data_IF_225129556116
#
_entry.id   IF_225129556116
#
_cell.length_a   1.000
_cell.length_b   1.000
_cell.length_c   1.000
_cell.angle_alpha   90.00
_cell.angle_beta   90.00
_cell.angle_gamma   90.00
#
_symmetry.space_group_name_H-M   'P 1'
#
loop_
_entity.id
_entity.type
_entity.pdbx_description
1 polymer ?
#
# COMPACT_ATOMS: atom_id res chain seq x y z
N UNK A 1 -36.76 26.63 -4.23
CA UNK A 1 -37.37 27.96 -3.98
C UNK A 1 -39.14 28.02 -3.88
N UNK A 2 -39.17 28.76 -2.91
CA UNK A 2 -41.03 28.59 -2.72
C UNK A 2 -41.51 30.18 -2.85
N UNK A 3 -42.75 30.04 -3.92
CA UNK A 3 -43.55 30.78 -3.63
C UNK A 3 -44.22 32.02 -3.08
N UNK A 4 -43.40 33.56 -2.89
CA UNK A 4 -43.67 34.70 -1.86
C UNK A 4 -44.96 34.85 -1.35
N UNK A 5 -46.13 33.54 -1.49
CA UNK A 5 -47.28 34.05 -1.06
C UNK A 5 -47.93 33.80 -0.08
N UNK A 6 -47.53 32.78 0.91
CA UNK A 6 -47.87 32.40 2.29
C UNK A 6 -47.01 32.12 3.50
N UNK A 7 -46.20 33.29 4.03
CA UNK A 7 -45.33 33.50 5.17
C UNK A 7 -46.35 33.93 6.04
N UNK A 8 -46.47 32.64 7.18
CA UNK A 8 -47.24 33.48 8.19
C UNK A 8 -47.22 34.79 9.31
N UNK A 9 -47.93 35.64 9.39
CA UNK A 9 -47.80 36.81 10.29
C UNK A 9 -46.77 36.35 11.63
N UNK A 10 -45.35 36.87 11.91
CA UNK A 10 -44.65 36.49 13.05
C UNK A 10 -44.68 37.87 13.33
N UNK A 11 -44.49 38.07 14.96
CA UNK A 11 -44.33 38.82 15.67
C UNK A 11 -43.01 39.07 16.31
N UNK A 12 -42.09 39.91 16.13
CA UNK A 12 -42.19 41.54 15.38
C UNK A 12 -42.05 41.21 13.96
N UNK A 13 -42.81 41.86 13.11
CA UNK A 13 -42.81 41.90 11.59
C UNK A 13 -41.72 42.33 10.73
N UNK A 14 -41.27 41.34 10.38
CA UNK A 14 -40.27 41.36 9.05
C UNK A 14 -40.61 42.41 7.89
N UNK A 15 -40.06 43.53 8.06
CA UNK A 15 -40.44 44.52 7.12
C UNK A 15 -39.21 44.71 6.28
N UNK A 16 -39.66 44.40 4.90
CA UNK A 16 -38.31 44.48 4.01
C UNK A 16 -38.63 45.85 3.74
N UNK A 17 -37.25 46.25 3.77
CA UNK A 17 -36.27 47.97 3.58
C UNK A 17 -36.42 48.18 2.60
N UNK A 18 -36.56 47.16 1.47
CA UNK A 18 -36.27 47.82 -0.31
C UNK A 18 -37.50 47.45 -1.06
N UNK A 19 -38.99 47.45 -1.04
CA UNK A 19 -39.14 47.45 -2.80
C UNK A 19 -39.18 46.12 -3.31
N UNK A 20 -39.07 45.16 -2.22
CA UNK A 20 -39.20 43.71 -3.10
C UNK A 20 -38.02 43.77 -3.76
N UNK A 21 -37.23 44.44 -4.05
CA UNK A 21 -35.76 44.81 -4.90
C UNK A 21 -34.51 43.03 -4.54
N UNK A 22 -34.40 42.46 -4.83
CA UNK A 22 -33.47 41.49 -4.57
C UNK A 22 -32.17 41.82 -3.79
N UNK A 23 -31.85 42.07 -2.82
CA UNK A 23 -30.73 43.11 -2.03
C UNK A 23 -29.47 42.12 -2.33
N UNK A 24 -29.70 41.03 -2.02
CA UNK A 24 -28.80 40.06 -2.39
C UNK A 24 -29.25 38.65 -2.55
N UNK A 25 -28.59 37.99 -3.15
CA UNK A 25 -28.63 35.91 -3.50
C UNK A 25 -27.84 35.25 -2.18
N UNK A 26 -28.77 34.47 -1.46
CA UNK A 26 -27.95 33.66 -0.42
C UNK A 26 -27.92 32.10 -1.21
N UNK A 27 -26.69 31.57 -1.13
CA UNK A 27 -26.59 30.25 -1.35
C UNK A 27 -26.75 29.72 0.01
N UNK A 28 -27.04 28.68 -0.09
CA UNK A 28 -26.47 28.10 1.57
C UNK A 28 -26.23 26.40 0.73
N UNK A 29 -24.99 25.99 0.66
CA UNK A 29 -24.34 24.48 0.55
C UNK A 29 -23.93 24.10 1.85
N UNK A 30 -25.16 22.92 1.71
CA UNK A 30 -24.86 22.26 3.28
C UNK A 30 -23.21 21.43 2.81
N UNK A 31 -22.80 21.31 4.01
CA UNK A 31 -21.20 20.37 3.45
C UNK A 31 -21.22 19.30 4.76
N UNK A 32 -21.51 17.99 4.63
CA UNK A 32 -21.59 16.89 5.53
C UNK A 32 -20.56 16.13 5.26
N UNK A 33 -20.13 15.37 6.94
CA UNK A 33 -18.70 14.63 6.88
C UNK A 33 -19.42 12.96 6.73
N UNK A 34 -20.89 13.07 6.67
CA UNK A 34 -21.94 11.85 6.42
C UNK A 34 -22.20 11.53 5.26
N UNK A 35 -22.74 12.44 4.65
CA UNK A 35 -23.45 12.29 3.21
C UNK A 35 -23.19 12.53 2.25
N UNK A 36 -22.30 12.51 1.24
CA UNK A 36 -21.51 12.19 0.23
C UNK A 36 -22.11 13.28 -1.06
N UNK A 37 -22.91 13.40 -1.29
CA UNK A 37 -23.94 14.46 -1.63
C UNK A 37 -23.89 13.99 -3.20
N UNK A 38 -23.12 12.71 -3.19
CA UNK A 38 -23.13 12.31 -5.08
C UNK A 38 -23.25 10.31 -4.78
N UNK A 39 -24.47 10.17 -6.00
CA UNK A 39 -25.67 9.19 -6.01
C UNK A 39 -24.46 7.77 -6.04
N UNK A 40 -23.51 8.00 -6.68
CA UNK A 40 -22.72 7.19 -7.39
C UNK A 40 -21.78 6.85 -5.76
N UNK A 41 -21.24 7.50 -4.87
CA UNK A 41 -20.39 7.24 -3.45
C UNK A 41 -21.61 6.54 -2.71
N UNK A 42 -22.74 7.78 -2.57
CA UNK A 42 -23.97 6.56 -1.53
C UNK A 42 -24.78 5.30 -2.17
N UNK A 43 -25.08 5.04 -3.08
CA UNK A 43 -25.31 3.64 -3.39
C UNK A 43 -23.97 2.80 -2.89
N UNK A 44 -22.23 2.97 -3.59
CA UNK A 44 -21.95 2.25 -3.09
C UNK A 44 -21.61 1.83 -0.87
N UNK A 45 -21.70 3.09 -0.74
CA UNK A 45 -21.78 3.12 1.06
C UNK A 45 -22.47 1.98 1.40
N UNK A 46 -24.10 2.22 1.19
CA UNK A 46 -25.40 1.42 1.71
C UNK A 46 -25.29 0.16 1.11
N UNK A 47 -24.42 -0.10 -0.31
CA UNK A 47 -24.48 -1.30 -0.60
C UNK A 47 -23.37 -2.42 0.49
N UNK A 48 -21.97 -0.99 0.85
CA UNK A 48 -20.86 -2.20 1.19
C UNK A 48 -21.54 -2.32 2.76
N UNK A 49 -22.36 -1.14 3.31
CA UNK A 49 -23.40 -1.32 4.67
C UNK A 49 -24.26 -2.24 4.70
N UNK A 50 -24.58 -2.66 3.74
CA UNK A 50 -25.79 -3.65 3.96
C UNK A 50 -24.96 -4.89 4.24
N UNK A 51 -23.96 -5.18 3.91
CA UNK A 51 -22.70 -5.93 3.38
C UNK A 51 -22.56 -6.68 4.68
N UNK A 52 -21.67 -5.89 5.61
CA UNK A 52 -21.05 -5.57 7.03
C UNK A 52 -22.40 -5.60 7.91
N UNK A 53 -23.19 -5.46 7.92
CA UNK A 53 -24.27 -5.36 8.89
C UNK A 53 -25.27 -6.55 8.73
N UNK A 54 -25.69 -6.65 9.29
CA UNK A 54 -27.19 -7.95 8.96
C UNK A 54 -28.37 -7.05 9.04
N UNK A 55 -28.84 -6.56 7.93
CA UNK A 55 -30.02 -5.99 7.49
C UNK A 55 -31.04 -6.61 7.13
N UNK A 56 -32.41 -6.06 7.51
CA UNK A 56 -33.34 -6.93 6.94
C UNK A 56 -33.56 -6.51 5.56
N UNK A 57 -33.71 -7.43 4.75
CA UNK A 57 -34.23 -7.36 3.35
C UNK A 57 -35.77 -6.87 3.12
N UNK A 58 -36.00 -6.47 2.16
CA UNK A 58 -35.07 -5.89 1.29
C UNK A 58 -34.88 -4.50 1.73
N UNK A 59 -33.51 -3.74 1.07
CA UNK A 59 -32.99 -2.77 1.57
C UNK A 59 -33.49 -1.52 0.34
N UNK A 60 -33.82 -0.59 0.70
CA UNK A 60 -34.12 0.86 -0.10
C UNK A 60 -32.84 1.52 -0.29
N UNK A 61 -31.99 1.73 -1.46
CA UNK A 61 -31.15 2.60 -1.71
C UNK A 61 -31.66 3.70 -2.73
N UNK A 62 -31.86 4.61 -2.40
CA UNK A 62 -32.03 5.83 -2.69
C UNK A 62 -33.79 5.70 -3.58
N UNK A 63 -33.98 5.49 -4.58
CA UNK A 63 -35.52 4.73 -5.24
C UNK A 63 -35.71 3.47 -5.60
N UNK A 64 -34.51 2.54 -5.13
CA UNK A 64 -34.75 1.45 -5.69
C UNK A 64 -34.67 0.64 -5.09
N UNK A 65 -35.49 -0.69 -5.03
CA UNK A 65 -35.75 -1.60 -3.63
C UNK A 65 -34.64 -2.74 -4.15
N UNK A 66 -33.68 -2.54 -3.22
CA UNK A 66 -32.81 -4.14 -3.54
C UNK A 66 -33.16 -5.05 -2.56
N UNK A 67 -33.18 -6.10 -3.58
CA UNK A 67 -33.57 -7.71 -2.91
C UNK A 67 -32.05 -7.88 -2.29
N UNK A 68 -32.11 -9.46 -1.55
CA UNK A 68 -30.98 -10.09 -1.36
C UNK A 68 -29.95 -10.82 -2.50
N UNK A 69 -30.96 -11.25 -3.17
CA UNK A 69 -30.47 -11.90 -4.31
C UNK A 69 -30.03 -11.20 -5.60
N UNK A 70 -29.95 -9.59 -5.39
CA UNK A 70 -29.54 -8.84 -6.60
C UNK A 70 -28.55 -8.13 -6.03
N UNK A 71 -28.31 -8.44 -4.05
CA UNK A 71 -26.98 -7.22 -3.87
C UNK A 71 -26.07 -7.57 -4.55
N UNK A 72 -25.52 -8.67 -4.76
CA UNK A 72 -24.36 -8.84 -5.67
C UNK A 72 -24.09 -7.85 -6.59
N UNK A 73 -25.30 -8.38 -7.74
CA UNK A 73 -25.08 -7.52 -9.19
C UNK A 73 -25.37 -6.26 -8.80
N UNK A 74 -25.93 -5.77 -7.62
CA UNK A 74 -26.07 -4.19 -7.69
C UNK A 74 -24.51 -3.77 -6.87
N UNK A 75 -24.03 -4.33 -6.43
CA UNK A 75 -22.78 -4.39 -5.44
C UNK A 75 -21.67 -3.85 -6.62
N UNK A 76 -21.30 -5.21 -7.47
CA UNK A 76 -20.85 -5.07 -8.48
C UNK A 76 -20.89 -3.72 -9.32
N UNK A 77 -21.89 -3.40 -10.05
CA UNK A 77 -22.30 -2.07 -10.59
C UNK A 77 -22.07 -1.41 -9.79
N UNK A 78 -22.03 -0.84 -8.50
CA UNK A 78 -21.89 0.36 -7.84
C UNK A 78 -20.15 0.66 -7.36
N UNK A 79 -19.52 -0.86 -7.73
CA UNK A 79 -18.14 -1.01 -7.83
C UNK A 79 -17.40 -0.18 -8.80
N UNK A 80 -18.08 -0.74 -10.07
CA UNK A 80 -17.47 -0.16 -10.93
C UNK A 80 -18.02 1.92 -11.13
N UNK A 81 -19.10 1.85 -10.97
CA UNK A 81 -19.36 3.42 -11.26
C UNK A 81 -18.74 4.59 -10.41
N UNK A 82 -17.97 4.20 -9.50
CA UNK A 82 -16.83 4.84 -8.20
C UNK A 82 -16.46 5.65 -9.94
N UNK A 83 -16.30 5.35 -10.59
CA UNK A 83 -14.90 6.09 -11.44
C UNK A 83 -15.94 7.17 -12.32
N UNK A 84 -17.58 7.35 -11.87
CA UNK A 84 -18.18 8.54 -12.48
C UNK A 84 -18.40 8.90 -11.07
N UNK A 85 -18.16 9.32 -10.41
CA UNK A 85 -18.52 10.04 -9.11
C UNK A 85 -17.91 10.97 -9.17
N UNK A 86 -18.16 12.80 -8.76
CA UNK A 86 -17.56 14.09 -9.01
C UNK A 86 -16.52 13.97 -8.45
N UNK A 87 -14.83 14.31 -8.69
CA UNK A 87 -14.46 14.27 -8.18
C UNK A 87 -13.75 15.07 -6.72
N UNK A 88 -14.69 16.03 -6.86
CA UNK A 88 -14.59 17.16 -5.10
C UNK A 88 -15.30 15.79 -4.06
N UNK A 89 -16.55 15.54 -4.07
CA UNK A 89 -16.77 14.14 -3.02
C UNK A 89 -16.15 13.11 -3.25
N UNK A 90 -15.20 12.52 -4.43
CA UNK A 90 -14.65 11.65 -4.29
C UNK A 90 -13.38 11.79 -3.67
N UNK A 91 -12.89 13.27 -3.84
CA UNK A 91 -11.50 13.06 -2.93
C UNK A 91 -12.10 13.32 -1.14
N UNK A 92 -12.77 13.97 -1.01
CA UNK A 92 -13.14 14.16 0.18
C UNK A 92 -13.37 12.90 1.36
N UNK A 93 -13.97 11.91 0.37
CA UNK A 93 -14.35 10.56 0.82
C UNK A 93 -13.13 9.41 0.68
N UNK A 94 -12.35 9.82 -0.40
CA UNK A 94 -11.38 8.92 -0.96
C UNK A 94 -11.04 7.90 0.15
N UNK A 95 -10.28 8.36 1.15
CA UNK A 95 -9.93 7.46 2.24
C UNK A 95 -10.97 6.16 2.59
N UNK A 96 -12.48 6.69 2.99
CA UNK A 96 -13.39 5.48 2.97
C UNK A 96 -13.59 4.80 1.97
N UNK A 97 -13.26 5.02 0.67
CA UNK A 97 -13.83 4.41 -0.48
C UNK A 97 -12.72 3.93 -0.52
N UNK A 98 -11.49 3.74 -0.85
CA UNK A 98 -10.50 3.19 -0.49
C UNK A 98 -10.40 1.91 0.25
N UNK A 99 -10.54 2.01 1.83
CA UNK A 99 -10.89 1.58 2.75
C UNK A 99 -11.67 -0.02 2.36
N UNK A 100 -12.87 0.74 1.81
CA UNK A 100 -14.11 -0.11 1.69
C UNK A 100 -13.28 -0.92 0.46
N UNK A 101 -13.10 -0.60 -0.70
CA UNK A 101 -12.27 -0.98 -1.57
C UNK A 101 -11.64 -2.98 -1.20
N UNK A 102 -10.58 -2.32 -0.50
CA UNK A 102 -9.23 -3.21 0.16
C UNK A 102 -9.98 -4.42 0.86
N UNK A 103 -11.22 -3.83 1.60
CA UNK A 103 -11.47 -4.73 2.19
C UNK A 103 -12.45 -5.83 1.27
N UNK A 104 -12.87 -5.35 0.54
CA UNK A 104 -13.89 -6.22 -0.95
C UNK A 104 -12.57 -6.83 -1.20
N UNK A 105 -11.46 -6.66 -1.86
CA UNK A 105 -10.26 -7.07 -2.33
C UNK A 105 -10.14 -8.36 -1.51
N UNK A 106 -9.54 -8.26 -0.23
CA UNK A 106 -9.33 -9.41 1.13
C UNK A 106 -10.33 -9.77 1.14
N UNK A 107 -11.28 -10.04 1.11
CA UNK A 107 -12.31 -10.80 2.37
C UNK A 107 -13.30 -11.48 0.99
N UNK A 108 -13.42 -12.21 0.69
CA UNK A 108 -14.77 -12.93 -0.09
C UNK A 108 -16.08 -12.97 1.06
N UNK A 109 -16.91 -12.27 0.34
CA UNK A 109 -18.36 -11.81 0.78
C UNK A 109 -18.88 -13.31 1.47
N UNK A 110 -20.05 -13.15 2.44
CA UNK A 110 -21.15 -14.07 2.57
C UNK A 110 -22.58 -13.84 1.53
N UNK A 111 -23.17 -14.00 0.68
CA UNK A 111 -24.65 -13.27 0.01
C UNK A 111 -25.29 -14.38 0.32
N UNK A 112 -26.05 -14.74 0.98
CA UNK A 112 -27.20 -15.46 0.78
C UNK A 112 -26.80 -17.11 0.91
N UNK A 113 -25.74 -17.56 1.89
CA UNK A 113 -24.96 -18.58 1.85
C UNK A 113 -23.66 -18.39 0.76
N UNK A 114 -24.07 -18.27 -0.25
CA UNK A 114 -22.78 -17.67 -1.12
C UNK A 114 -21.94 -17.01 -1.39
N UNK A 115 -20.62 -17.90 -1.61
CA UNK A 115 -19.31 -16.67 -1.82
C UNK A 115 -19.07 -16.11 -2.54
N UNK A 116 -19.25 -14.63 -2.89
CA UNK A 116 -19.47 -13.60 -3.78
C UNK A 116 -17.75 -13.02 -3.45
N UNK A 117 -16.66 -13.25 -5.00
CA UNK A 117 -16.18 -12.29 -5.04
C UNK A 117 -15.75 -10.91 -5.67
N UNK A 118 -15.45 -10.07 -4.91
CA UNK A 118 -15.27 -8.92 -5.30
C UNK A 118 -13.81 -7.86 -6.25
N UNK A 119 -13.20 -8.78 -6.13
CA UNK A 119 -11.27 -8.30 -5.69
C UNK A 119 -11.30 -7.66 -6.80
N UNK A 120 -11.60 -8.42 -8.32
CA UNK A 120 -11.24 -7.97 -9.62
C UNK A 120 -11.87 -6.59 -9.85
N UNK A 121 -13.37 -6.57 -9.44
CA UNK A 121 -13.97 -5.21 -9.52
C UNK A 121 -13.66 -3.85 -8.46
N UNK A 122 -13.08 -4.37 -7.31
CA UNK A 122 -12.69 -3.45 -6.83
C UNK A 122 -11.59 -3.16 -6.98
N UNK A 123 -10.58 -3.87 -7.50
CA UNK A 123 -9.24 -3.43 -7.90
C UNK A 123 -9.02 -2.44 -9.18
N UNK A 124 -10.01 -3.17 -9.99
CA UNK A 124 -10.70 -2.20 -12.02
C UNK A 124 -10.91 -0.96 -11.33
N UNK A 125 -11.68 -0.81 -10.06
CA UNK A 125 -12.27 0.51 -9.54
C UNK A 125 -11.12 1.24 -9.03
N UNK A 126 -10.37 0.68 -8.62
CA UNK A 126 -9.13 1.28 -7.50
C UNK A 126 -8.42 1.83 -8.71
N UNK A 127 -7.87 1.18 -10.12
CA UNK A 127 -7.03 1.14 -10.99
C UNK A 127 -7.37 2.93 -11.79
N UNK A 128 -8.61 2.67 -11.78
CA UNK A 128 -9.87 3.68 -12.60
C UNK A 128 -10.02 4.80 -11.66
N UNK A 129 -9.95 4.82 -9.84
CA UNK A 129 -9.61 6.26 -9.69
C UNK A 129 -8.15 6.39 -9.23
N UNK A 130 -7.84 5.89 -9.51
CA UNK A 130 -5.95 6.25 -9.52
C UNK A 130 -5.79 7.28 -10.98
N UNK A 131 -6.46 6.41 -11.99
CA UNK A 131 -6.17 7.26 -13.46
C UNK A 131 -6.86 8.44 -12.89
N UNK A 132 -8.20 8.82 -12.49
CA UNK A 132 -8.69 9.58 -12.73
C UNK A 132 -7.87 10.77 -11.75
N UNK A 133 -8.01 10.66 -10.55
CA UNK A 133 -7.12 11.58 -9.73
C UNK A 133 -5.72 12.36 -10.03
N UNK A 134 -5.43 10.73 -10.95
CA UNK A 134 -3.67 11.58 -10.82
C UNK A 134 -3.92 12.74 -12.37
N UNK A 135 -4.48 12.35 -13.19
CA UNK A 135 -5.23 12.96 -14.68
C UNK A 135 -5.53 14.29 -14.30
N UNK A 136 -6.71 14.39 -13.26
CA UNK A 136 -7.03 15.88 -12.46
C UNK A 136 -6.41 16.85 -12.81
N UNK A 137 -6.32 18.20 -13.11
CA UNK A 137 -5.77 19.14 -13.16
C UNK A 137 -5.99 20.01 -11.47
N UNK A 138 -7.00 20.26 -10.97
CA UNK A 138 -7.40 20.54 -9.63
C UNK A 138 -6.47 19.92 -8.62
N UNK A 139 -5.93 19.03 -8.99
CA UNK A 139 -4.60 18.00 -7.52
C UNK A 139 -2.96 18.64 -7.95
N UNK A 140 -2.51 18.82 -7.07
CA UNK A 140 -1.38 18.95 -7.40
C UNK A 140 -0.45 17.50 -7.21
N UNK A 141 0.52 17.68 -8.16
CA UNK A 141 1.67 16.51 -8.50
C UNK A 141 3.36 17.05 -7.84
N UNK A 142 4.07 16.60 -7.36
CA UNK A 142 5.43 16.48 -6.40
C UNK A 142 6.01 16.81 -7.61
N UNK A 143 7.35 17.37 -7.24
CA UNK A 143 9.03 17.05 -8.11
C UNK A 143 9.19 16.48 -9.03
N UNK A 144 8.33 14.90 -8.34
CA UNK A 144 8.48 13.30 -9.40
C UNK A 144 7.52 13.45 -10.38
N UNK A 145 6.68 14.02 -10.48
CA UNK A 145 4.71 14.08 -10.92
C UNK A 145 4.39 13.09 -11.02
N UNK A 146 4.50 12.56 -9.13
CA UNK A 146 3.19 11.82 -8.34
C UNK A 146 1.85 12.71 -7.34
N UNK A 147 0.72 12.72 -7.68
CA UNK A 147 0.10 12.79 -7.23
C UNK A 147 0.04 12.70 -5.56
N UNK A 148 0.43 14.19 -4.77
CA UNK A 148 0.59 14.04 -4.06
C UNK A 148 -0.78 13.80 -2.79
N UNK A 149 -2.21 13.58 -3.27
CA UNK A 149 -3.02 13.16 -2.57
C UNK A 149 -3.03 11.71 -2.37
N UNK A 150 -2.91 11.16 -3.08
CA UNK A 150 -2.51 9.94 -3.23
C UNK A 150 -1.57 9.60 -2.52
N UNK A 151 0.04 9.95 -3.00
CA UNK A 151 1.29 9.70 -2.11
C UNK A 151 0.87 9.84 -0.84
N UNK A 152 0.33 10.65 0.19
CA UNK A 152 -0.35 11.10 1.39
C UNK A 152 -1.21 10.43 1.65
N UNK A 153 -1.90 9.58 0.79
CA UNK A 153 -3.01 8.88 1.86
C UNK A 153 -2.05 7.19 1.93
N UNK A 154 -1.35 6.68 0.94
CA UNK A 154 -0.31 5.34 1.38
C UNK A 154 0.53 5.79 2.26
N UNK A 155 1.19 6.92 2.55
CA UNK A 155 1.89 7.31 3.83
C UNK A 155 1.40 7.44 4.73
N UNK A 156 0.32 7.87 5.06
CA UNK A 156 -0.22 8.66 6.31
C UNK A 156 -1.55 7.57 6.87
N UNK A 157 -2.52 7.37 5.72
CA UNK A 157 -4.05 7.06 6.06
C UNK A 157 -3.57 5.53 5.61
N UNK A 158 -3.21 4.97 4.51
CA UNK A 158 -3.25 3.55 4.28
C UNK A 158 -3.34 2.55 5.86
N UNK A 159 -3.62 1.59 5.65
CA UNK A 159 -4.14 0.65 6.99
C UNK A 159 -4.09 -0.55 6.01
N UNK A 160 -3.92 -1.88 6.69
CA UNK A 160 -4.40 -3.35 6.30
C UNK A 160 -5.61 -3.64 6.56
N UNK A 161 -6.68 -3.54 5.90
CA UNK A 161 -8.67 -3.97 6.30
C UNK A 161 -7.74 -4.96 7.51
N UNK A 162 -8.79 -5.14 8.46
CA UNK A 162 -9.14 -5.87 9.35
C UNK A 162 -9.49 -6.91 9.05
N UNK A 163 -9.25 -8.02 8.88
CA UNK A 163 -9.95 -9.28 8.92
C UNK A 163 -11.16 -9.59 10.18
N UNK A 164 -12.48 -9.85 9.53
CA UNK A 164 -12.92 -9.52 11.20
C UNK A 164 -12.73 -11.26 11.04
N UNK A 165 -12.02 -11.46 12.28
CA UNK A 165 -12.38 -13.09 12.94
C UNK A 165 -13.47 -13.28 13.51
N UNK A 166 -14.66 -13.03 13.81
CA UNK A 166 -16.06 -13.09 14.37
C UNK A 166 -16.60 -14.59 14.00
N UNK A 167 -15.67 -15.53 14.44
CA UNK A 167 -16.72 -16.80 14.12
C UNK A 167 -16.87 -17.01 15.74
N UNK A 168 -18.13 -17.01 15.77
CA UNK A 168 -19.17 -17.74 17.13
C UNK A 168 -18.25 -18.29 18.36
N UNK A 169 -17.79 -17.71 19.02
CA UNK A 169 -18.00 -18.23 20.43
C UNK A 169 -19.80 -18.17 20.44
N UNK A 170 -20.41 -19.07 19.93
CA UNK A 170 -21.70 -19.42 21.04
C UNK A 170 -20.87 -20.23 22.53
N UNK A 171 -21.58 -19.75 23.06
CA UNK A 171 -21.87 -20.81 24.70
C UNK A 171 -20.83 -20.29 26.16
N UNK A 172 -20.81 -18.78 26.38
CA UNK A 172 -20.91 -18.71 28.01
C UNK A 172 -21.55 -17.57 28.38
N UNK A 173 -22.60 -17.52 29.28
CA UNK A 173 -23.13 -16.02 29.73
C UNK A 173 -22.27 -15.29 30.21
N UNK A 174 -22.11 -14.04 30.11
CA UNK A 174 -20.96 -13.23 31.09
C UNK A 174 -20.94 -11.72 30.25
N UNK A 175 -21.74 -10.70 30.95
CA UNK A 175 -22.28 -9.25 30.65
C UNK A 175 -20.80 -8.67 30.96
N UNK A 176 -20.06 -8.41 29.37
CA UNK A 176 -19.77 -7.22 29.41
C UNK A 176 -19.63 -6.33 28.42
N UNK A 177 -20.53 -5.66 28.02
CA UNK A 177 -20.63 -4.45 26.82
C UNK A 177 -19.47 -3.67 26.76
N UNK A 178 -18.16 -4.41 25.67
CA UNK A 178 -17.52 -3.52 25.31
C UNK A 178 -18.20 -2.66 23.93
N UNK A 179 -17.67 -1.57 24.19
CA UNK A 179 -18.52 -0.52 22.93
C UNK A 179 -17.41 -1.05 21.88
N UNK A 180 -18.03 -0.77 20.96
CA UNK A 180 -18.05 -1.24 19.48
C UNK A 180 -16.53 -0.51 18.83
N UNK A 181 -15.45 -0.91 19.16
CA UNK A 181 -14.19 -0.25 18.60
C UNK A 181 -14.46 0.24 16.83
N UNK A 182 -14.57 1.30 16.67
CA UNK A 182 -15.27 1.54 15.04
C UNK A 182 -14.17 2.61 14.59
N UNK A 183 -13.60 3.33 15.75
CA UNK A 183 -12.69 5.13 15.25
C UNK A 183 -11.85 5.06 16.34
N UNK A 184 -10.61 4.44 16.71
CA UNK A 184 -9.88 4.77 17.61
C UNK A 184 -8.84 5.55 16.81
N UNK A 185 -8.10 7.20 17.22
CA UNK A 185 -7.22 7.62 16.90
C UNK A 185 -5.90 6.46 16.61
N UNK A 186 -5.70 5.80 17.93
CA UNK A 186 -4.45 4.79 17.95
C UNK A 186 -4.20 4.09 16.48
N UNK A 187 -4.83 4.07 15.59
CA UNK A 187 -4.67 3.43 14.36
C UNK A 187 -3.39 4.60 13.35
N UNK A 188 -3.52 5.86 13.29
CA UNK A 188 -2.89 6.43 12.93
C UNK A 188 -1.26 6.57 12.89
N UNK A 189 -0.87 6.30 14.53
CA UNK A 189 0.45 6.10 14.98
C UNK A 189 1.29 4.96 14.11
N UNK A 190 0.36 3.97 13.89
CA UNK A 190 1.18 2.77 13.66
C UNK A 190 1.55 3.01 11.70
N UNK A 191 0.69 3.56 10.83
CA UNK A 191 0.70 4.02 9.87
C UNK A 191 1.63 4.75 9.25
N UNK A 192 2.20 6.04 10.16
CA UNK A 192 3.26 6.86 10.23
C UNK A 192 4.51 5.77 10.85
N UNK A 193 4.44 4.84 12.23
CA UNK A 193 5.83 4.56 12.83
C UNK A 193 6.07 3.46 11.21
N UNK A 194 5.37 3.09 11.07
CA UNK A 194 5.97 2.27 9.49
C UNK A 194 6.50 2.58 8.64
N UNK A 195 6.01 3.95 8.15
CA UNK A 195 6.22 4.65 7.41
C UNK A 195 7.12 5.47 7.23
N UNK A 196 7.92 5.91 8.83
CA UNK A 196 9.19 6.06 9.27
C UNK A 196 10.26 5.20 9.49
N UNK A 197 9.93 4.06 9.94
CA UNK A 197 10.71 2.72 9.75
C UNK A 197 11.11 2.35 8.32
N UNK A 198 10.12 2.23 7.29
CA UNK A 198 10.45 2.10 5.70
C UNK A 198 11.28 3.75 5.38
N UNK A 199 10.94 5.00 5.58
CA UNK A 199 11.85 5.72 4.96
C UNK A 199 13.42 5.93 6.19
N UNK A 200 13.35 5.39 7.36
CA UNK A 200 14.70 5.03 8.20
C UNK A 200 15.38 3.60 7.40
N UNK A 201 14.67 2.76 7.00
CA UNK A 201 15.68 1.80 6.12
C UNK A 201 16.37 2.12 5.31
N UNK A 202 15.67 3.29 4.20
CA UNK A 202 16.09 4.12 3.38
C UNK A 202 17.72 4.76 3.65
N UNK A 203 17.64 4.78 4.70
CA UNK A 203 18.46 5.98 5.44
C UNK A 203 19.45 5.33 6.49
N UNK A 204 19.01 4.30 6.64
CA UNK A 204 20.11 3.29 7.36
C UNK A 204 20.67 2.46 7.01
N UNK A 205 21.86 1.83 7.02
CA UNK A 205 22.70 0.94 6.87
C UNK A 205 22.40 -0.11 7.98
N UNK A 206 22.29 -1.29 7.33
CA UNK A 206 22.35 -2.48 8.11
C UNK A 206 22.63 -3.85 7.16
N UNK A 207 24.33 -4.46 7.13
CA UNK A 207 24.83 -5.60 6.62
C UNK A 207 24.20 -6.42 7.57
N UNK A 208 23.57 -6.38 8.88
CA UNK A 208 23.10 -7.38 9.36
C UNK A 208 21.83 -6.52 10.22
N UNK A 209 20.50 -6.82 9.87
CA UNK A 209 19.44 -6.09 10.51
C UNK A 209 18.96 -6.65 12.01
N UNK A 210 19.45 -7.93 12.32
CA UNK A 210 19.03 -8.99 13.48
C UNK A 210 19.52 -8.30 14.58
N UNK A 211 20.71 -7.01 14.72
CA UNK A 211 21.37 -6.47 15.33
C UNK A 211 20.95 -5.37 16.01
N UNK A 212 20.28 -4.54 14.75
CA UNK A 212 19.16 -3.44 15.38
C UNK A 212 18.25 -3.53 15.86
N UNK A 213 18.10 -4.52 17.35
CA UNK A 213 17.10 -4.59 18.32
C UNK A 213 17.72 -3.50 18.96
N UNK A 214 16.21 -2.88 19.64
CA UNK A 214 16.18 -1.63 20.35
C UNK A 214 17.39 -2.27 21.56
N UNK A 215 18.11 -0.82 21.55
CA UNK A 215 19.06 -1.17 23.00
C UNK A 215 17.98 -0.89 24.41
N UNK A 216 17.52 -2.08 24.88
CA UNK A 216 16.84 -1.68 26.22
C UNK A 216 18.38 -1.54 26.77
N UNK A 217 18.35 -0.25 28.39
CA UNK A 217 18.86 -0.73 29.07
C UNK A 217 19.90 -1.46 29.43
N UNK A 218 21.19 -1.79 29.86
CA UNK A 218 21.74 -2.84 30.44
C UNK A 218 21.14 -4.04 31.55
N UNK A 219 20.29 -3.16 32.19
CA UNK A 219 19.55 -3.42 33.56
C UNK A 219 18.31 -4.53 33.28
N UNK A 220 17.64 -4.50 32.21
CA UNK A 220 16.36 -4.53 32.13
C UNK A 220 16.90 -6.59 31.08
N UNK A 221 18.28 -6.35 29.99
CA UNK A 221 18.25 -7.90 29.94
C UNK A 221 18.67 -8.76 31.19
N UNK A 222 19.25 -8.40 31.97
CA UNK A 222 20.10 -8.81 33.10
C UNK A 222 18.59 -9.09 33.90
N UNK A 223 17.54 -8.57 33.97
CA UNK A 223 16.75 -8.91 34.71
C UNK A 223 15.89 -10.68 33.58
N UNK A 224 15.95 -10.13 32.50
CA UNK A 224 15.00 -11.41 32.16
C UNK A 224 15.99 -12.47 32.01
N UNK A 225 17.41 -12.52 32.01
CA UNK A 225 17.71 -13.76 32.09
C UNK A 225 18.00 -14.35 34.07
N UNK A 226 17.89 -12.98 34.74
CA UNK A 226 17.73 -13.88 35.77
C UNK A 226 16.08 -14.32 36.37
N UNK A 227 15.15 -14.05 35.43
CA UNK A 227 13.65 -14.03 35.57
C UNK A 227 13.66 -15.23 34.21
N UNK A 228 14.61 -16.59 33.94
CA UNK A 228 14.43 -17.32 32.89
C UNK A 228 15.13 -18.54 33.34
N UNK A 229 16.17 -18.60 34.75
CA UNK A 229 16.65 -19.74 35.37
C UNK A 229 15.49 -20.23 36.24
N UNK A 230 14.50 -20.05 36.53
CA UNK A 230 13.24 -20.24 37.43
C UNK A 230 12.52 -21.44 36.69
N UNK A 231 12.07 -21.44 34.72
CA UNK A 231 11.61 -21.89 34.10
C UNK A 231 12.02 -23.61 33.23
N UNK A 232 13.49 -23.29 33.41
CA UNK A 232 14.24 -24.85 32.80
C UNK A 232 14.01 -26.17 33.77
N UNK A 233 12.50 -26.82 33.93
CA UNK A 233 12.36 -28.15 34.28
C UNK A 233 11.06 -28.30 33.59
N UNK A 234 10.84 -28.42 32.47
CA UNK A 234 10.43 -29.28 32.18
C UNK A 234 9.88 -29.41 30.11
N UNK A 235 9.73 -30.31 29.08
CA UNK A 235 9.99 -30.15 27.84
C UNK A 235 11.06 -30.53 26.91
N UNK A 236 11.47 -31.97 27.88
CA UNK A 236 12.04 -32.85 25.73
C UNK A 236 11.10 -33.49 26.09
N UNK A 237 10.64 -33.40 24.54
CA UNK A 237 10.07 -34.89 23.54
C UNK A 237 10.02 -33.72 22.26
N UNK A 238 10.75 -34.47 21.80
CA UNK A 238 10.93 -34.41 19.92
C UNK A 238 10.13 -35.25 20.10
N UNK A 239 8.88 -34.66 18.71
CA UNK A 239 8.09 -35.61 17.29
C UNK A 239 7.94 -34.95 16.56
N UNK A 240 8.32 -35.25 15.65
CA UNK A 240 8.49 -35.60 14.26
C UNK A 240 6.90 -35.77 13.62
N UNK A 241 6.02 -34.43 13.09
CA UNK A 241 4.80 -35.13 12.71
C UNK A 241 5.14 -34.35 11.35
N UNK A 242 4.77 -34.92 10.49
CA UNK A 242 4.28 -34.92 9.01
C UNK A 242 3.18 -34.87 9.30
N UNK A 243 2.45 -33.19 8.73
CA UNK A 243 0.71 -33.01 8.92
C UNK A 243 0.50 -33.38 7.15
N UNK A 244 0.19 -34.16 6.99
CA UNK A 244 -1.11 -35.00 6.35
C UNK A 244 -2.05 -33.89 5.21
N UNK A 245 -2.05 -33.96 4.17
CA UNK A 245 -3.34 -33.43 3.63
C UNK A 245 -4.73 -33.45 4.80
N UNK A 246 -5.77 -32.57 4.97
CA UNK A 246 -7.24 -32.57 5.12
C UNK A 246 -7.81 -31.15 4.21
N UNK A 247 -8.03 -31.65 3.14
CA UNK A 247 -8.71 -30.34 2.71
C UNK A 247 -10.27 -30.56 3.52
N UNK A 248 -10.59 -29.21 4.44
CA UNK A 248 -12.02 -29.09 4.34
C UNK A 248 -11.52 -27.66 4.84
N UNK A 249 -12.47 -27.29 3.43
CA UNK A 249 -12.50 -25.27 3.28
C UNK A 249 -13.12 -24.59 4.35
N UNK A 250 -12.12 -24.25 5.46
CA UNK A 250 -12.01 -22.47 5.57
C UNK A 250 -11.66 -21.98 4.42
N UNK A 251 -12.17 -20.57 4.51
CA UNK A 251 -11.85 -19.12 3.52
C UNK A 251 -10.47 -19.35 4.01
N UNK A 252 -9.86 -19.39 2.94
CA UNK A 252 -8.26 -18.59 2.89
C UNK A 252 -8.71 -17.75 3.14
N UNK A 253 -8.25 -16.67 4.03
CA UNK A 253 -8.36 -15.57 4.52
C UNK A 253 -6.92 -15.12 3.88
N UNK A 254 -6.46 -14.66 2.40
CA UNK A 254 -5.55 -13.91 1.92
C UNK A 254 -5.09 -12.80 2.64
N UNK A 255 -3.88 -12.40 2.72
CA UNK A 255 -3.12 -11.13 2.96
C UNK A 255 -3.37 -9.94 1.76
N UNK A 256 -3.92 -8.87 2.49
CA UNK A 256 -3.69 -7.88 1.31
C UNK A 256 -2.83 -7.89 0.44
N UNK A 257 -1.34 -7.98 0.62
CA UNK A 257 -0.07 -7.41 -0.05
C UNK A 257 -0.40 -9.16 -1.44
N UNK A 258 -1.01 -10.16 -0.99
CA UNK A 258 -1.17 -11.21 -1.94
C UNK A 258 -1.81 -10.77 -2.67
N UNK A 259 -3.26 -10.83 -2.60
CA UNK A 259 -4.14 -10.71 -3.33
C UNK A 259 -3.46 -9.13 -4.19
N UNK A 260 -3.38 -7.76 -4.00
CA UNK A 260 -2.98 -6.88 -4.42
C UNK A 260 -1.53 -7.30 -6.06
N UNK A 261 -1.08 -7.86 -5.16
CA UNK A 261 0.10 -8.59 -6.35
C UNK A 261 -0.48 -9.67 -7.54
N UNK A 262 -1.25 -10.61 -6.67
CA UNK A 262 -2.42 -11.20 -7.84
C UNK A 262 -3.44 -10.51 -8.81
N UNK A 263 -3.61 -9.36 -8.49
CA UNK A 263 -4.74 -8.60 -8.74
C UNK A 263 -3.67 -8.06 -10.28
N UNK A 264 -2.67 -7.43 -9.76
CA UNK A 264 -1.61 -7.05 -10.85
C UNK A 264 -1.36 -7.88 -11.92
N UNK A 265 -0.71 -9.18 -11.28
CA UNK A 265 -0.87 -10.36 -12.34
C UNK A 265 -1.40 -10.82 -13.61
N UNK A 266 -3.09 -10.62 -12.78
CA UNK A 266 -4.10 -11.03 -13.93
C UNK A 266 -4.46 -9.88 -14.39
N UNK A 267 -4.26 -8.74 -13.91
CA UNK A 267 -4.95 -7.42 -14.77
C UNK A 267 -4.48 -7.53 -16.00
N UNK A 268 -5.67 -7.07 -17.11
CA UNK A 268 -5.44 -7.23 -18.34
C UNK A 268 -5.62 -5.68 -19.16
N UNK A 269 -5.69 -5.54 -20.46
CA UNK A 269 -6.21 -4.30 -21.11
C UNK A 269 -6.08 -3.15 -20.41
N UNK A 270 -6.79 -2.32 -20.24
CA UNK A 270 -6.36 -0.55 -20.11
C UNK A 270 -6.23 -0.82 -18.32
N UNK A 271 -6.84 -1.67 -17.75
CA UNK A 271 -6.22 -1.90 -16.44
C UNK A 271 -4.98 -2.46 -16.36
N UNK A 272 -3.96 -2.91 -16.62
CA UNK A 272 -3.00 -3.09 -17.28
C UNK A 272 -2.21 -2.42 -17.13
N UNK A 273 -2.62 -1.30 -18.34
CA UNK A 273 -1.94 -0.40 -18.80
C UNK A 273 -2.02 1.02 -17.85
N UNK A 274 -2.87 0.87 -17.26
CA UNK A 274 -3.03 2.26 -16.27
C UNK A 274 -2.41 1.79 -14.98
N UNK A 275 -2.32 0.47 -14.32
CA UNK A 275 -0.83 -0.38 -13.56
C UNK A 275 0.10 0.13 -13.78
N UNK A 276 0.77 -0.17 -15.22
CA UNK A 276 1.87 0.24 -14.76
C UNK A 276 2.49 1.51 -15.34
N UNK A 277 1.55 2.66 -15.55
CA UNK A 277 1.57 3.68 -16.02
C UNK A 277 1.43 4.46 -14.70
N UNK A 278 1.19 3.93 -13.81
CA UNK A 278 1.07 4.53 -12.29
C UNK A 278 1.55 3.80 -11.33
N UNK A 279 2.74 2.90 -11.57
CA UNK A 279 3.00 1.77 -11.37
C UNK A 279 3.55 2.40 -9.77
N UNK A 280 4.60 3.62 -9.78
CA UNK A 280 4.91 4.02 -8.43
C UNK A 280 3.58 3.93 -7.19
N UNK A 281 2.24 4.11 -7.50
CA UNK A 281 1.86 4.17 -6.13
C UNK A 281 1.18 2.30 -6.15
N UNK A 282 1.16 1.76 -6.98
CA UNK A 282 0.78 0.52 -6.66
C UNK A 282 1.91 -0.46 -5.79
N UNK A 283 3.05 -0.36 -6.09
CA UNK A 283 4.35 -1.04 -5.71
C UNK A 283 4.62 0.02 -4.29
N UNK A 284 4.18 1.41 -3.87
CA UNK A 284 4.07 1.96 -2.79
C UNK A 284 3.43 0.79 -1.74
N UNK A 285 2.07 1.29 -2.41
CA UNK A 285 1.16 0.97 -2.00
C UNK A 285 1.33 -0.97 -0.97
N UNK A 286 1.59 -1.84 -2.10
CA UNK A 286 2.22 -3.08 -1.97
C UNK A 286 3.64 -3.39 -0.75
N UNK A 287 4.25 -2.58 -1.01
CA UNK A 287 5.38 -2.37 -0.24
C UNK A 287 4.79 -2.09 1.38
N UNK A 288 4.21 -0.45 1.46
CA UNK A 288 3.53 -0.64 2.82
C UNK A 288 2.47 -1.79 3.25
N UNK A 289 1.85 -2.17 2.56
CA UNK A 289 1.00 -3.51 3.14
C UNK A 289 2.01 -4.81 3.57
N UNK A 290 3.25 -4.99 2.78
CA UNK A 290 3.84 -5.59 3.09
C UNK A 290 4.69 -5.23 4.27
N UNK A 291 5.12 -4.07 4.43
CA UNK A 291 5.73 -3.71 5.63
C UNK A 291 4.57 -3.77 7.28
N UNK A 292 3.42 -3.53 6.45
CA UNK A 292 2.47 -3.31 7.96
C UNK A 292 1.92 -4.81 8.03
N UNK A 293 2.70 -5.61 7.61
CA UNK A 293 2.18 -7.63 7.62
C UNK A 293 3.51 -7.87 8.46
N UNK A 294 4.54 -7.42 8.11
CA UNK A 294 5.70 -8.25 8.49
C UNK A 294 5.98 -7.41 10.61
N UNK A 295 5.33 -6.29 10.39
CA UNK A 295 5.58 -5.50 11.56
C UNK A 295 4.73 -6.02 12.63
N UNK A 296 3.07 -6.31 12.22
CA UNK A 296 2.46 -8.04 12.77
C UNK A 296 3.21 -9.08 12.91
N UNK A 297 3.66 -9.81 12.06
CA UNK A 297 4.70 -11.07 12.31
C UNK A 297 5.79 -11.31 13.19
N UNK A 298 6.20 -10.22 13.15
CA UNK A 298 7.41 -10.02 13.73
C UNK A 298 6.96 -10.13 15.46
N UNK A 299 6.60 -9.80 15.63
CA UNK A 299 5.77 -10.16 17.07
C UNK A 299 5.60 -11.39 17.53
N UNK A 300 5.95 -12.42 16.60
CA UNK A 300 5.71 -13.71 16.56
C UNK A 300 6.84 -14.10 15.98
N UNK A 301 8.14 -13.64 16.46
CA UNK A 301 9.28 -14.49 15.79
C UNK A 301 9.78 -15.44 14.44
N UNK A 302 8.68 -14.86 13.61
CA UNK A 302 8.95 -15.74 12.51
C UNK A 302 10.34 -15.53 11.38
N UNK A 303 11.43 -16.12 10.87
CA UNK A 303 12.17 -15.84 10.31
C UNK A 303 12.03 -15.42 9.13
N UNK A 304 12.83 -14.57 8.56
CA UNK A 304 12.63 -13.80 7.28
C UNK A 304 12.48 -14.73 5.86
N UNK A 305 12.94 -15.21 5.69
CA UNK A 305 12.57 -16.52 4.79
C UNK A 305 11.21 -17.01 4.64
N UNK A 306 10.45 -17.51 5.72
CA UNK A 306 9.39 -18.25 5.54
C UNK A 306 8.48 -17.13 6.00
N UNK A 307 8.42 -15.49 6.02
CA UNK A 307 7.59 -14.66 6.22
C UNK A 307 6.85 -14.53 4.73
N UNK A 308 6.91 -14.87 3.65
CA UNK A 308 6.26 -14.74 2.74
C UNK A 308 5.84 -15.89 2.33
N UNK A 309 4.61 -16.16 1.65
CA UNK A 309 3.76 -17.37 0.74
C UNK A 309 4.89 -17.76 -0.73
N UNK A 310 5.01 -18.75 -1.15
CA UNK A 310 5.52 -19.06 -2.49
C UNK A 310 5.21 -18.44 -3.27
N UNK A 311 3.74 -18.27 -3.20
CA UNK A 311 2.87 -18.17 -4.08
C UNK A 311 2.79 -16.43 -4.35
N UNK A 312 3.39 -16.03 -3.22
CA UNK A 312 3.46 -14.56 -3.83
C UNK A 312 4.35 -13.97 -4.25
N UNK A 313 5.31 -15.12 -3.97
CA UNK A 313 7.02 -14.82 -4.36
C UNK A 313 7.23 -15.03 -5.94
N UNK A 314 6.38 -16.11 -6.22
CA UNK A 314 6.04 -16.10 -8.04
C UNK A 314 5.43 -15.03 -8.62
N UNK A 315 4.05 -14.20 -7.71
CA UNK A 315 3.50 -13.12 -8.06
C UNK A 315 4.52 -12.26 -8.44
N UNK A 316 5.32 -11.85 -7.31
CA UNK A 316 6.18 -10.81 -7.35
C UNK A 316 7.23 -11.32 -8.37
N UNK A 317 7.58 -12.03 -8.69
CA UNK A 317 8.75 -12.49 -9.91
C UNK A 317 8.10 -12.54 -11.01
N UNK A 318 6.90 -12.36 -11.30
CA UNK A 318 5.64 -12.17 -12.54
C UNK A 318 5.61 -10.76 -12.53
N UNK A 319 5.62 -10.06 -11.90
CA UNK A 319 5.49 -8.38 -11.91
C UNK A 319 6.37 -7.65 -12.53
N UNK A 320 7.26 -8.24 -11.70
CA UNK A 320 8.92 -7.54 -12.16
C UNK A 320 9.28 -8.02 -13.57
N UNK A 321 9.41 -9.32 -14.10
CA UNK A 321 8.97 -9.76 -15.38
C UNK A 321 8.42 -8.78 -16.53
N UNK A 322 7.23 -9.05 -15.68
CA UNK A 322 6.26 -8.33 -16.88
C UNK A 322 6.42 -6.70 -16.83
N UNK A 323 6.77 -6.01 -15.98
CA UNK A 323 7.04 -4.80 -15.88
C UNK A 323 8.51 -4.51 -16.53
N UNK A 324 9.32 -5.33 -16.69
CA UNK A 324 10.79 -5.29 -17.61
C UNK A 324 10.59 -5.28 -18.70
N UNK A 325 9.63 -6.14 -19.43
CA UNK A 325 8.84 -6.38 -20.53
C UNK A 325 8.64 -5.11 -21.22
N UNK A 326 7.57 -4.78 -20.37
CA UNK A 326 7.05 -3.38 -20.82
C UNK A 326 7.59 -2.02 -20.61
N UNK A 327 8.72 -2.28 -19.98
CA UNK A 327 9.59 -1.01 -19.88
C UNK A 327 10.46 -1.06 -21.17
N UNK A 328 10.95 -2.29 -21.25
CA UNK A 328 12.26 -2.36 -22.79
C UNK A 328 10.82 -1.87 -24.11
N UNK A 329 9.85 -2.05 -23.80
CA UNK A 329 8.56 -2.18 -25.08
C UNK A 329 8.61 -0.67 -25.37
N UNK A 330 8.35 0.33 -24.29
CA UNK A 330 7.75 1.44 -24.30
C UNK A 330 8.93 2.13 -24.86
N UNK A 331 10.45 2.17 -24.57
CA UNK A 331 11.66 2.95 -25.01
C UNK A 331 11.70 2.46 -26.17
N UNK A 332 11.29 1.95 -26.96
CA UNK A 332 11.75 1.42 -28.11
C UNK A 332 10.48 2.79 -29.29
N UNK A 333 9.70 3.17 -28.51
CA UNK A 333 8.69 4.10 -28.68
C UNK A 333 9.05 5.41 -29.08
N UNK A 334 7.39 6.55 -29.53
CA UNK A 334 7.52 7.83 -29.46
C UNK A 334 8.18 8.50 -28.08
N UNK A 335 8.93 9.49 -27.89
CA UNK A 335 9.88 9.83 -26.90
C UNK A 335 9.37 10.01 -25.97
N UNK A 336 7.61 10.36 -25.88
CA UNK A 336 6.56 10.47 -24.54
C UNK A 336 6.42 9.10 -24.30
N UNK A 337 6.69 7.85 -24.87
CA UNK A 337 6.49 6.57 -24.21
C UNK A 337 7.63 6.54 -23.68
N UNK A 338 9.08 7.16 -24.25
CA UNK A 338 10.17 6.69 -23.37
C UNK A 338 10.19 7.55 -21.96
N UNK A 339 10.02 8.56 -22.21
CA UNK A 339 9.55 9.38 -20.75
C UNK A 339 8.49 8.33 -19.61
N UNK A 340 7.73 8.08 -19.78
CA UNK A 340 6.57 6.75 -19.19
C UNK A 340 7.62 6.01 -18.85
N UNK A 341 8.49 5.09 -20.04
CA UNK A 341 9.42 3.89 -19.44
C UNK A 341 10.04 4.23 -18.27
N UNK A 342 10.69 5.50 -18.10
CA UNK A 342 11.74 5.98 -17.07
C UNK A 342 10.90 5.85 -16.09
N UNK A 343 10.16 6.50 -16.06
CA UNK A 343 9.21 6.66 -14.62
C UNK A 343 9.06 5.24 -14.06
N UNK A 344 8.48 4.69 -14.99
CA UNK A 344 8.14 2.98 -14.75
C UNK A 344 9.29 2.36 -14.22
N UNK A 345 10.68 2.31 -15.08
CA UNK A 345 11.92 1.88 -14.30
C UNK A 345 12.53 2.20 -12.95
N UNK A 346 12.10 3.55 -12.75
CA UNK A 346 12.59 4.12 -11.52
C UNK A 346 11.55 3.96 -10.29
N UNK A 347 10.53 3.49 -10.73
CA UNK A 347 9.39 3.01 -9.64
C UNK A 347 9.78 1.78 -9.27
N UNK A 348 10.34 0.58 -10.22
CA UNK A 348 10.40 -0.89 -10.15
C UNK A 348 12.05 -0.77 -9.66
N UNK A 349 12.62 0.01 -9.49
CA UNK A 349 14.17 0.51 -8.94
C UNK A 349 13.81 0.76 -7.40
N UNK A 350 12.53 1.81 -7.08
CA UNK A 350 12.51 2.04 -5.29
C UNK A 350 11.87 0.61 -5.29
N UNK A 351 11.18 -0.03 -5.48
CA UNK A 351 10.36 -1.11 -5.43
C UNK A 351 11.20 -2.35 -5.00
N UNK A 352 12.57 -2.23 -6.10
CA UNK A 352 13.12 -3.60 -5.59
C UNK A 352 14.01 -3.50 -4.15
N UNK A 353 14.48 -2.19 -4.03
CA UNK A 353 15.13 -1.26 -3.64
C UNK A 353 14.20 -1.72 -2.00
N UNK A 354 12.88 -1.42 -1.77
CA UNK A 354 12.36 -1.45 -0.66
C UNK A 354 12.56 -3.19 -0.31
N UNK A 355 12.75 -3.80 -1.00
CA UNK A 355 11.90 -5.32 -0.85
C UNK A 355 13.54 -5.99 -0.48
N UNK A 356 14.94 -5.26 -0.54
CA UNK A 356 15.97 -5.73 0.29
C UNK A 356 15.57 -5.55 1.87
N UNK A 357 14.82 -4.64 2.30
CA UNK A 357 14.62 -4.43 3.60
C UNK A 357 13.69 -5.85 3.68
N UNK A 358 12.25 -6.07 3.18
CA UNK A 358 11.59 -7.07 3.52
C UNK A 358 11.56 -8.38 3.14
N UNK A 359 12.38 -9.10 1.91
CA UNK A 359 12.22 -10.03 1.76
C UNK A 359 13.44 -11.16 2.12
N UNK A 360 13.85 -11.92 1.68
CA UNK A 360 15.33 -12.18 1.32
C UNK A 360 15.89 -11.68 -0.06
N UNK A 361 17.37 -11.25 0.88
CA UNK A 361 18.14 -11.02 -0.30
C UNK A 361 18.46 -11.63 -1.91
N UNK A 362 19.06 -12.87 -1.11
CA UNK A 362 19.30 -13.37 -2.13
C UNK A 362 18.34 -14.18 -3.58
N UNK A 363 16.44 -14.13 -2.98
CA UNK A 363 15.57 -13.64 -3.90
C UNK A 363 15.90 -12.33 -4.76
N UNK A 364 15.62 -11.64 -3.97
CA UNK A 364 15.36 -10.26 -4.41
C UNK A 364 16.71 -10.01 -5.57
N UNK A 365 17.86 -10.58 -5.34
CA UNK A 365 19.41 -10.18 -6.34
C UNK A 365 19.01 -10.63 -7.40
N UNK A 366 18.20 -12.17 -7.51
CA UNK A 366 17.87 -13.01 -8.75
C UNK A 366 16.92 -11.89 -9.37
N UNK A 367 16.29 -11.71 -8.85
CA UNK A 367 15.15 -10.48 -9.58
C UNK A 367 16.04 -9.25 -10.37
N UNK A 368 16.54 -8.56 -9.65
CA UNK A 368 17.73 -8.01 -10.27
C UNK A 368 18.53 -8.00 -11.55
N UNK A 369 19.09 -9.42 -11.18
CA UNK A 369 19.51 -10.21 -12.36
C UNK A 369 18.74 -10.46 -13.47
N UNK A 370 17.16 -11.04 -13.37
CA UNK A 370 16.66 -11.36 -14.02
C UNK A 370 16.12 -10.29 -14.89
N UNK A 371 15.89 -8.90 -14.42
CA UNK A 371 15.73 -7.48 -14.65
C UNK A 371 16.82 -7.64 -15.91
N UNK A 372 18.61 -7.54 -15.61
CA UNK A 372 19.52 -6.78 -16.22
C UNK A 372 19.46 -7.61 -17.52
N UNK A 373 19.09 -9.48 -17.49
CA UNK A 373 19.25 -10.10 -18.18
C UNK A 373 18.20 -10.21 -19.11
N UNK A 374 16.89 -10.17 -18.84
CA UNK A 374 15.67 -9.62 -19.90
C UNK A 374 15.73 -7.82 -20.45
N UNK A 375 16.42 -6.88 -20.21
CA UNK A 375 16.69 -6.18 -20.57
C UNK A 375 17.75 -5.71 -21.57
N UNK A 376 18.77 -6.57 -21.46
CA UNK A 376 20.19 -6.66 -22.40
C UNK A 376 19.40 -7.93 -23.59
N UNK A 377 18.69 -8.47 -23.27
CA UNK A 377 18.26 -9.76 -24.57
C UNK A 377 17.27 -8.91 -25.30
N UNK A 378 17.16 -7.61 -25.62
CA UNK A 378 15.74 -6.98 -26.20
C UNK A 378 16.70 -5.60 -26.98
N UNK A 379 17.94 -6.02 -27.87
CA UNK A 379 18.95 -5.17 -27.97
C UNK A 379 18.69 -4.39 -29.78
N UNK A 380 17.16 -3.76 -29.67
CA UNK A 380 17.38 -2.88 -30.50
C UNK A 380 17.56 -1.41 -30.61
N UNK A 381 17.67 -0.80 -29.18
CA UNK A 381 18.03 0.11 -28.39
C UNK A 381 18.98 0.36 -27.47
N UNK A 382 20.11 0.24 -28.02
CA UNK A 382 21.44 -0.46 -27.08
C UNK A 382 21.66 0.71 -26.26
N UNK A 383 22.16 2.12 -26.18
CA UNK A 383 22.08 2.72 -25.63
C UNK A 383 20.84 3.54 -24.65
N UNK A 384 19.98 3.41 -25.20
CA UNK A 384 18.41 4.11 -24.28
C UNK A 384 18.47 2.81 -23.01
N UNK A 385 18.64 1.85 -23.13
CA UNK A 385 18.44 0.69 -22.71
C UNK A 385 19.56 0.72 -21.40
N UNK A 386 20.58 0.78 -21.87
CA UNK A 386 21.82 1.06 -20.79
C UNK A 386 21.74 1.60 -20.23
N UNK A 387 21.02 2.83 -20.32
CA UNK A 387 21.25 4.15 -19.73
C UNK A 387 20.05 3.99 -18.46
N UNK A 388 18.87 3.44 -18.97
CA UNK A 388 17.44 2.76 -18.19
C UNK A 388 18.11 1.72 -17.29
N UNK A 389 19.15 0.68 -17.63
CA UNK A 389 19.78 -0.35 -16.46
C UNK A 389 20.89 0.75 -15.72
N UNK A 390 21.30 1.49 -15.93
CA UNK A 390 22.43 1.84 -15.34
C UNK A 390 21.78 3.08 -14.31
N UNK A 391 20.71 3.92 -14.30
CA UNK A 391 19.91 4.60 -14.00
C UNK A 391 19.32 3.39 -12.42
N UNK A 392 18.66 2.59 -12.74
CA UNK A 392 18.10 1.39 -12.30
C UNK A 392 19.07 0.93 -11.40
N UNK A 393 20.26 0.56 -11.65
CA UNK A 393 21.48 -0.04 -10.66
C UNK A 393 21.72 1.23 -9.71
N UNK A 394 21.58 2.36 -10.32
CA UNK A 394 22.18 3.09 -9.61
C UNK A 394 21.55 3.78 -8.33
N UNK A 395 20.41 3.87 -8.53
CA UNK A 395 19.25 3.43 -7.69
C UNK A 395 19.26 2.77 -6.02
N UNK A 396 19.55 0.99 -6.94
CA UNK A 396 19.36 0.05 -6.50
C UNK A 396 20.88 0.06 -5.08
N UNK A 397 22.45 0.63 -5.91
CA UNK A 397 23.68 0.95 -5.41
C UNK A 397 23.69 2.16 -4.44
N UNK A 398 22.39 3.01 -4.65
CA UNK A 398 22.31 4.11 -3.44
C UNK A 398 21.67 3.79 -2.67
N UNK A 399 21.42 2.34 -2.50
CA UNK A 399 21.47 1.13 -1.19
C UNK A 399 22.79 1.01 -0.36
N UNK A 400 22.69 2.10 0.79
CA UNK A 400 24.68 2.26 0.99
C UNK A 400 25.20 3.33 0.42
N UNK A 401 24.93 4.35 0.99
CA UNK A 401 25.83 5.52 1.22
C UNK A 401 27.26 4.82 1.89
N UNK A 402 28.08 4.63 0.96
CA UNK A 402 29.60 4.04 1.09
C UNK A 402 29.48 3.08 2.05
N UNK A 403 29.72 1.88 0.78
CA UNK A 403 30.94 0.56 1.55
C UNK A 403 32.12 1.77 1.55
N UNK A 404 32.56 2.09 3.01
CA UNK A 404 33.83 2.29 3.22
C UNK A 404 34.72 1.21 3.10
N UNK A 405 34.87 0.59 1.57
CA UNK A 405 36.24 -0.17 0.66
C UNK A 405 37.60 0.40 1.60
N UNK A 406 37.44 -0.28 2.85
CA UNK A 406 38.85 -0.59 3.37
C UNK A 406 39.42 -1.19 2.48
N UNK A 407 39.58 -1.11 1.24
CA UNK A 407 40.73 -2.22 0.95
C UNK A 407 41.47 -1.90 1.12
N UNK A 408 42.67 -2.62 2.38
CA UNK A 408 44.20 -3.29 2.47
C UNK A 408 44.42 -3.11 1.20
N UNK A 409 44.96 -1.79 0.75
CA UNK A 409 45.93 -2.49 -0.74
C UNK A 409 47.22 -3.48 0.09
N UNK A 410 47.36 -4.64 0.30
CA UNK A 410 48.98 -5.35 0.19
C UNK A 410 49.39 -4.46 -0.68
N UNK A 411 50.20 -3.15 -0.44
CA UNK A 411 51.43 -2.68 -1.13
C UNK A 411 52.30 -3.63 -0.67
N UNK A 412 52.27 -4.96 -1.55
CA UNK A 412 53.60 -6.08 -1.16
C UNK A 412 54.70 -4.71 -2.06
N UNK A 413 55.63 -4.44 -1.39
CA UNK A 413 56.98 -4.06 -1.90
C UNK A 413 57.32 -2.71 -1.16
N UNK A 414 58.56 -2.74 -0.02
CA UNK A 414 59.13 -1.85 0.71
C UNK A 414 59.30 -1.06 0.29
N UNK A 415 59.64 0.05 0.63
CA UNK A 415 60.62 1.51 0.73
C UNK A 415 61.15 1.63 1.95
N UNK A 416 62.80 1.74 2.32
CA UNK A 416 62.97 1.72 3.82
C UNK A 416 62.95 3.06 4.58
N UNK A 417 62.55 2.83 5.47
CA UNK A 417 62.64 3.94 6.76
C UNK A 417 63.12 5.21 6.95
N UNK A 418 62.72 6.04 6.99
CA UNK A 418 63.38 7.72 7.03
C UNK A 418 63.13 8.36 8.09
N UNK A 419 64.29 8.97 8.82
CA UNK A 419 63.68 9.33 9.86
C UNK A 419 63.91 10.51 10.20
N UNK A 420 62.65 11.32 10.21
CA UNK A 420 62.39 12.85 10.69
C UNK A 420 60.52 12.80 11.22
N UNK A 421 60.54 13.51 12.01
CA UNK A 421 59.54 13.90 12.67
C UNK A 421 58.60 15.17 11.71
N UNK A 422 58.13 14.93 10.70
CA UNK A 422 57.21 16.56 10.20
C UNK A 422 55.59 15.88 9.83
N UNK A 423 55.09 16.96 10.56
CA UNK A 423 53.42 17.04 10.67
C UNK A 423 53.09 17.75 9.80
N UNK A 424 52.64 16.89 8.64
CA UNK A 424 51.53 17.49 7.15
C UNK A 424 51.93 16.34 6.24
N UNK A 425 50.69 16.13 5.83
CA UNK A 425 50.05 16.01 4.57
C UNK A 425 50.01 14.88 3.96
N UNK A 426 49.10 13.95 4.28
CA UNK A 426 48.59 12.73 3.21
C UNK A 426 47.37 12.20 3.14
N UNK A 427 46.20 13.14 3.32
CA UNK A 427 45.02 12.40 2.80
C UNK A 427 44.53 13.13 1.49
N UNK A 428 45.07 12.70 0.83
CA UNK A 428 44.50 12.96 -0.70
C UNK A 428 42.88 12.35 -0.98
N UNK A 429 41.69 13.02 -1.12
CA UNK A 429 40.25 12.12 -1.26
C UNK A 429 40.56 12.10 -2.78
N UNK A 430 40.90 10.57 -2.96
CA UNK A 430 40.54 10.40 -4.68
C UNK A 430 39.18 10.03 -4.61
N UNK A 431 38.84 11.21 -5.33
CA UNK A 431 37.42 11.10 -6.17
C UNK A 431 37.70 10.31 -7.15
N UNK A 432 36.81 9.20 -7.55
CA UNK A 432 36.73 8.59 -8.42
C UNK A 432 35.27 8.20 -8.72
N UNK A 433 34.84 8.82 -9.47
CA UNK A 433 33.53 8.79 -10.40
C UNK A 433 34.05 7.85 -11.48
N UNK A 434 33.33 6.47 -11.56
CA UNK A 434 32.85 5.62 -12.30
C UNK A 434 31.67 5.25 -12.62
#
# INVERSE_FOLDING_TARGET
>A
MHSAEKVPPQSPPIKWVEGHKGVFNIEVQGISSVHTQDNHLEKFFILCHALESQVTFPIRVLNEKITEASLEHELKLSIICLNSSRLEPLVHFLHLVLDKLFQLTVQPMLIAGQTANFSQFAFESLVAIVNSLHNSKDLSQDQHGRNCLLASYVYYVFRLPEVQRDFVRLGTSGSTNLPESRYYTYGRTAAVSVGSRLLQSRTTSCSNPDIAGIQNAPDEEVKNIMSSKVAERNYSRVSFYSESNSDMSSPRTSHFHEEIAFQMVVSAGIARESVFKYSWFFFELLVKSMAQYVDNVQKQDVPRRSRFSNRFREDISTIVSVVTSEVAALSIKTQKESEQAEKINISLAFFLYDLLSLMDRGFVFNLIKNYCNQLSNKMSNIPVLLSMRLEFLQILCSHEHYLNLNLFFLTSGCAPTSPSPSISSQVLPLFLKK
#
